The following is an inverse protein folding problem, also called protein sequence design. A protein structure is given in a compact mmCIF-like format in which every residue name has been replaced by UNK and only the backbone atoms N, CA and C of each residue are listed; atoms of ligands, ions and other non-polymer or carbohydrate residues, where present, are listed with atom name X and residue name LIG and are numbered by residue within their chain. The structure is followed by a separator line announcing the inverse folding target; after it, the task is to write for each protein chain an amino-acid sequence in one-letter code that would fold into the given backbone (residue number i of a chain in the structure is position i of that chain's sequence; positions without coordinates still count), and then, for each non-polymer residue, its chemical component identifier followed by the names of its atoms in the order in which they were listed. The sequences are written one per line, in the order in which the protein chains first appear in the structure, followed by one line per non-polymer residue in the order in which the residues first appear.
data_IF_277833327413
#
_entry.id   IF_277833327413
#
_cell.length_a   1.000
_cell.length_b   1.000
_cell.length_c   1.000
_cell.angle_alpha   90.00
_cell.angle_beta   90.00
_cell.angle_gamma   90.00
#
_symmetry.space_group_name_H-M   'P 1'
#
loop_
_entity.id
_entity.type
_entity.pdbx_description
1 polymer ?
#
# COMPACT_ATOMS: atom_id res chain seq x y z
N UNK A 1 -10.14 -26.63 -27.57
CA UNK A 1 -10.21 -25.58 -26.19
C UNK A 1 -9.63 -24.31 -26.44
N UNK A 2 -10.69 -22.90 -26.59
CA UNK A 2 -10.07 -22.19 -26.93
C UNK A 2 -9.37 -21.26 -25.94
N UNK A 3 -7.93 -21.24 -26.48
CA UNK A 3 -7.14 -20.77 -25.54
C UNK A 3 -8.09 -18.91 -25.35
N UNK A 4 -8.20 -18.56 -24.21
CA UNK A 4 -8.76 -17.43 -23.47
C UNK A 4 -7.79 -16.43 -23.87
N UNK A 5 -8.23 -14.88 -24.68
CA UNK A 5 -7.74 -13.97 -24.91
C UNK A 5 -6.76 -13.35 -24.11
N UNK A 6 -5.44 -13.27 -24.15
CA UNK A 6 -4.60 -12.47 -22.93
C UNK A 6 -5.39 -11.34 -22.31
N UNK A 7 -5.72 -10.84 -21.72
CA UNK A 7 -6.31 -10.06 -21.28
C UNK A 7 -4.63 -8.98 -21.30
N UNK A 8 -4.30 -7.71 -21.94
CA UNK A 8 -3.22 -6.85 -22.19
C UNK A 8 -2.88 -6.91 -20.88
N UNK A 9 -2.67 -7.10 -19.69
CA UNK A 9 -2.82 -6.58 -18.33
C UNK A 9 -3.01 -7.67 -17.38
N UNK A 10 -1.65 -8.80 -17.40
CA UNK A 10 -1.80 -9.52 -16.15
C UNK A 10 -1.70 -9.40 -15.11
N UNK A 11 -0.73 -8.29 -14.70
CA UNK A 11 -0.47 -7.63 -13.54
C UNK A 11 0.12 -6.32 -13.49
N UNK A 12 -0.46 -5.83 -12.09
CA UNK A 12 -0.13 -4.30 -11.73
C UNK A 12 0.12 -4.35 -10.47
N UNK A 13 0.75 -3.03 -10.45
CA UNK A 13 1.29 -2.50 -8.94
C UNK A 13 0.46 -1.48 -8.73
N UNK A 14 -0.22 -1.31 -7.60
CA UNK A 14 -0.97 -0.55 -6.55
C UNK A 14 -0.71 -0.43 -4.86
N UNK A 15 -1.38 1.06 -4.60
CA UNK A 15 -1.45 1.01 -3.11
C UNK A 15 -2.40 0.69 -2.67
N UNK A 16 -2.69 -0.16 -1.66
CA UNK A 16 -3.89 -0.35 -0.50
C UNK A 16 -4.38 1.21 -0.06
N UNK A 17 -5.91 0.76 -0.27
CA UNK A 17 -6.54 2.37 0.15
C UNK A 17 -7.68 1.95 1.17
N UNK A 18 -8.29 2.62 2.11
CA UNK A 18 -9.05 1.84 3.11
C UNK A 18 -9.95 1.58 2.10
N UNK A 19 -10.56 0.13 2.51
CA UNK A 19 -11.90 -0.43 2.21
C UNK A 19 -12.83 -0.71 2.95
N UNK A 20 -13.97 -0.39 2.87
CA UNK A 20 -15.41 -1.20 3.57
C UNK A 20 -15.61 -2.44 3.60
N UNK A 21 -15.09 -3.02 2.36
CA UNK A 21 -15.67 -4.19 1.94
C UNK A 21 -15.50 -5.14 2.86
N UNK A 22 -16.31 -6.21 2.96
CA UNK A 22 -15.44 -7.74 3.36
C UNK A 22 -15.01 -8.67 2.29
N UNK A 23 -13.65 -9.39 2.80
CA UNK A 23 -13.26 -9.83 1.46
C UNK A 23 -12.52 -9.18 0.14
N UNK A 24 -12.29 -7.98 0.39
CA UNK A 24 -11.85 -7.08 -0.77
C UNK A 24 -11.36 -5.76 -0.16
N UNK A 25 -9.54 -5.69 -0.91
CA UNK A 25 -9.20 -4.58 -0.60
C UNK A 25 -8.96 -3.76 -1.88
N UNK A 26 -9.77 -2.65 -1.71
CA UNK A 26 -9.20 -1.87 -2.48
C UNK A 26 -8.10 -0.83 -2.98
N UNK A 27 -7.20 -1.11 -4.12
CA UNK A 27 -6.48 -0.41 -4.77
C UNK A 27 -6.36 0.97 -5.81
N UNK A 28 -5.13 2.02 -5.65
CA UNK A 28 -4.98 2.89 -6.06
C UNK A 28 -4.08 2.36 -7.02
N UNK A 29 -3.97 2.36 -8.25
CA UNK A 29 -3.05 2.17 -9.33
C UNK A 29 -2.30 3.45 -10.27
N UNK A 30 -1.59 4.29 -9.98
CA UNK A 30 -0.77 5.38 -11.02
C UNK A 30 -0.69 4.74 -12.17
N UNK A 31 -0.94 5.28 -13.16
CA UNK A 31 -1.03 5.25 -15.05
C UNK A 31 -0.28 6.38 -15.18
N UNK A 32 0.54 6.30 -16.44
CA UNK A 32 0.94 8.07 -16.95
C UNK A 32 0.24 8.01 -18.16
N UNK A 33 -0.65 9.30 -18.45
CA UNK A 33 -1.66 8.82 -19.39
C UNK A 33 -0.81 10.16 -20.16
N UNK A 34 -0.30 10.86 -21.28
CA UNK A 34 0.04 11.12 -22.65
C UNK A 34 -1.07 12.37 -22.28
N UNK A 35 -0.82 13.76 -22.47
CA UNK A 35 -1.69 15.18 -22.82
C UNK A 35 -0.80 15.43 -24.18
N UNK A 36 -1.71 15.34 -24.96
CA UNK A 36 -1.45 15.45 -26.23
C UNK A 36 -1.29 16.46 -27.06
N UNK A 37 -1.67 17.96 -26.31
CA UNK A 37 -1.09 19.20 -26.33
C UNK A 37 -0.13 19.64 -25.71
N UNK A 38 -0.19 19.35 -24.55
CA UNK A 38 1.60 19.64 -23.83
C UNK A 38 2.75 18.81 -24.22
N UNK A 39 2.46 17.40 -25.18
CA UNK A 39 3.37 16.85 -24.96
C UNK A 39 4.09 15.64 -23.66
N UNK A 40 3.45 16.45 -22.78
CA UNK A 40 3.98 15.46 -21.18
C UNK A 40 2.81 14.57 -20.46
N UNK A 41 3.48 13.32 -19.96
CA UNK A 41 3.10 12.62 -19.46
C UNK A 41 2.38 13.00 -17.63
N UNK A 42 1.51 12.67 -17.56
CA UNK A 42 0.44 13.39 -16.10
C UNK A 42 -0.21 11.79 -15.22
N UNK A 43 0.42 11.81 -14.07
CA UNK A 43 -0.55 10.53 -13.60
C UNK A 43 -1.97 10.73 -13.23
N UNK A 44 -2.57 9.56 -14.03
CA UNK A 44 -3.66 9.39 -14.12
C UNK A 44 -3.75 7.99 -12.93
N UNK A 45 -4.97 8.41 -12.41
CA UNK A 45 -5.58 7.51 -10.99
C UNK A 45 -6.85 6.25 -11.20
N UNK A 46 -6.62 5.32 -11.53
CA UNK A 46 -7.40 4.09 -11.54
C UNK A 46 -7.71 3.36 -9.96
N UNK A 47 -8.98 2.95 -9.52
CA UNK A 47 -9.15 2.07 -8.39
C UNK A 47 -9.90 0.53 -8.65
N UNK A 48 -9.24 -0.18 -8.24
CA UNK A 48 -9.64 -1.45 -8.18
C UNK A 48 -9.69 -2.06 -7.34
N UNK A 49 -10.75 -2.96 -7.36
CA UNK A 49 -11.31 -3.87 -6.01
C UNK A 49 -10.35 -5.07 -6.10
N UNK A 50 -9.18 -6.00 -5.97
CA UNK A 50 -8.42 -6.97 -5.65
C UNK A 50 -9.46 -8.17 -4.51
N UNK A 51 -9.50 -9.31 -4.89
CA UNK A 51 -10.30 -10.27 -3.76
C UNK A 51 -8.72 -10.39 -2.64
N UNK A 52 -8.93 -10.57 -1.49
CA UNK A 52 -8.09 -10.70 -0.15
C UNK A 52 -9.34 -10.86 0.79
N UNK A 53 -9.34 -12.17 0.84
CA UNK A 53 -10.64 -12.91 2.36
C UNK A 53 -9.83 -12.77 3.24
N UNK A 54 -8.38 -12.59 3.27
CA UNK A 54 -8.05 -12.55 4.61
C UNK A 54 -7.40 -11.49 5.32
N UNK A 55 -7.92 -10.35 4.52
CA UNK A 55 -7.05 -9.04 4.68
C UNK A 55 -5.63 -8.72 4.83
N UNK A 56 -5.24 -9.46 3.98
CA UNK A 56 -3.48 -10.07 4.25
C UNK A 56 -2.75 -7.85 3.71
N UNK A 57 -3.51 -7.43 3.01
CA UNK A 57 -3.04 -5.99 2.83
C UNK A 57 -3.53 -4.81 3.83
N UNK A 58 -2.56 -3.74 4.52
CA UNK A 58 -3.22 -2.87 4.97
C UNK A 58 -2.88 -1.66 4.63
N UNK A 59 -3.91 -0.71 4.95
CA UNK A 59 -3.60 1.06 3.74
C UNK A 59 -2.37 0.80 4.21
N UNK A 60 -1.77 1.09 2.57
CA UNK A 60 -0.27 1.87 2.38
C UNK A 60 0.38 1.32 1.55
N UNK A 61 0.14 -0.18 1.59
CA UNK A 61 1.06 -1.27 1.39
C UNK A 61 1.18 -1.25 -0.26
N UNK A 62 2.79 -1.46 -0.69
CA UNK A 62 2.61 -1.91 -1.84
C UNK A 62 2.68 -3.13 -2.46
N UNK A 63 1.32 -3.56 -3.46
CA UNK A 63 1.16 -4.86 -3.61
C UNK A 63 0.70 -5.22 -4.96
N UNK A 64 1.51 -6.22 -5.67
CA UNK A 64 1.44 -6.92 -6.89
C UNK A 64 -0.12 -7.66 -6.78
N UNK A 65 -1.09 -7.18 -8.04
CA UNK A 65 -2.29 -7.50 -8.24
C UNK A 65 -2.72 -8.57 -9.60
N UNK A 66 -2.99 -9.57 -9.37
CA UNK A 66 -2.96 -10.48 -10.87
C UNK A 66 -4.62 -10.11 -10.85
N UNK A 67 -4.80 -10.08 -12.83
CA UNK A 67 -5.87 -9.99 -13.17
C UNK A 67 -6.45 -11.75 -12.70
N UNK A 68 -7.85 -11.94 -12.84
CA UNK A 68 -8.44 -12.83 -12.62
C UNK A 68 -8.83 -13.89 -13.74
N UNK A 69 -9.25 -14.94 -14.30
CA UNK A 69 -9.34 -15.38 -15.52
C UNK A 69 -11.21 -15.58 -15.82
N UNK A 70 -11.64 -15.10 -14.48
CA UNK A 70 -13.23 -14.71 -14.81
C UNK A 70 -13.47 -13.49 -13.50
N UNK A 71 -14.46 -12.90 -13.99
CA UNK A 71 -14.61 -11.97 -12.45
C UNK A 71 -15.44 -12.73 -11.59
N UNK A 72 -14.89 -12.49 -10.24
CA UNK A 72 -15.96 -13.25 -9.16
C UNK A 72 -17.35 -12.39 -8.84
N UNK A 73 -16.73 -11.29 -8.95
CA UNK A 73 -18.57 -10.47 -9.10
C UNK A 73 -17.72 -9.37 -10.15
N UNK A 74 -19.43 -8.60 -9.97
CA UNK A 74 -19.29 -7.02 -11.06
C UNK A 74 -17.99 -6.14 -10.40
N UNK A 75 -18.00 -6.26 -9.21
CA UNK A 75 -16.88 -4.90 -9.04
C UNK A 75 -14.86 -5.68 -8.36
N UNK A 76 -15.11 -7.25 -8.17
CA UNK A 76 -13.65 -8.05 -7.80
C UNK A 76 -13.03 -8.68 -9.17
N UNK A 77 -12.19 -7.95 -10.09
CA UNK A 77 -11.61 -8.18 -11.03
C UNK A 77 -10.22 -9.01 -10.75
N UNK A 78 -10.07 -8.57 -9.89
CA UNK A 78 -8.57 -8.93 -9.68
C UNK A 78 -8.18 -9.65 -8.59
N UNK A 79 -7.15 -10.60 -8.25
CA UNK A 79 -6.97 -10.90 -6.88
C UNK A 79 -5.11 -10.58 -6.84
N UNK A 80 -5.53 -10.39 -5.43
CA UNK A 80 -4.00 -10.04 -4.44
C UNK A 80 -2.57 -11.34 -5.03
N UNK A 81 -1.57 -10.81 -5.36
CA UNK A 81 -0.55 -11.85 -5.54
C UNK A 81 0.57 -12.11 -4.08
N UNK A 82 1.00 -10.94 -3.90
CA UNK A 82 2.29 -10.63 -3.12
C UNK A 82 1.82 -9.21 -2.61
N UNK A 83 2.80 -8.88 -1.31
CA UNK A 83 2.50 -7.68 -0.58
C UNK A 83 3.85 -7.41 -1.17
N UNK A 84 4.56 -6.28 -1.95
CA UNK A 84 6.00 -6.16 -2.06
C UNK A 84 6.95 -4.93 -0.94
N UNK A 85 5.80 -4.55 -0.66
CA UNK A 85 6.19 -3.19 0.15
C UNK A 85 5.37 -2.87 1.69
N UNK A 86 5.51 -3.14 2.45
CA UNK A 86 4.92 -3.27 3.69
C UNK A 86 4.86 -1.69 3.99
N UNK A 87 4.11 -0.97 4.58
CA UNK A 87 4.12 0.25 5.16
C UNK A 87 4.98 0.44 6.62
N UNK A 88 5.94 1.20 6.16
CA UNK A 88 6.59 1.58 7.69
C UNK A 88 8.05 0.17 7.66
N UNK A 89 7.78 -1.08 7.30
CA UNK A 89 8.60 -1.76 7.35
C UNK A 89 9.36 -2.29 6.02
N UNK A 90 10.16 -1.48 5.04
CA UNK A 90 10.72 -1.83 3.87
C UNK A 90 12.20 -2.34 3.89
N UNK A 91 11.79 -3.70 3.17
CA UNK A 91 13.12 -4.47 2.89
C UNK A 91 13.85 -3.62 1.78
N UNK A 92 14.65 -3.81 1.43
CA UNK A 92 15.72 -3.23 0.14
C UNK A 92 15.63 -4.91 -0.82
N UNK A 93 14.71 -4.49 -1.98
CA UNK A 93 15.08 -6.09 -3.03
C UNK A 93 16.49 -6.35 -3.10
N UNK A 94 17.04 -5.80 -3.40
CA UNK A 94 18.88 -6.06 -3.70
C UNK A 94 19.07 -6.49 -2.77
N UNK A 95 19.23 -6.07 -1.44
CA UNK A 95 20.47 -5.90 -0.88
C UNK A 95 19.55 -7.23 0.73
N UNK A 96 18.51 -7.34 0.57
CA UNK A 96 17.71 -7.94 1.49
C UNK A 96 18.22 -7.36 2.99
N UNK A 97 18.30 -6.14 2.92
CA UNK A 97 18.28 -5.28 4.25
C UNK A 97 17.52 -3.90 4.25
N UNK A 98 17.01 -4.40 5.69
CA UNK A 98 16.00 -3.22 5.89
C UNK A 98 15.90 -1.32 5.93
N UNK A 99 15.41 -0.97 5.57
CA UNK A 99 16.36 0.27 4.62
C UNK A 99 14.79 1.27 5.40
N UNK A 100 14.99 2.70 5.68
CA UNK A 100 14.37 3.79 5.95
C UNK A 100 14.89 4.89 5.19
N UNK A 101 13.80 5.33 4.27
CA UNK A 101 14.03 6.18 2.85
C UNK A 101 15.23 5.56 1.97
N UNK A 102 16.22 6.90 2.63
CA UNK A 102 17.75 6.16 1.67
C UNK A 102 18.92 5.80 2.23
N UNK A 103 18.36 5.13 3.74
CA UNK A 103 19.88 4.67 4.57
C UNK A 103 18.93 3.18 4.95
N UNK A 104 19.82 2.10 5.28
CA UNK A 104 20.29 1.15 5.88
C UNK A 104 20.11 1.52 7.41
N UNK A 105 18.87 0.53 7.75
CA UNK A 105 19.01 0.92 9.21
C UNK A 105 20.13 0.24 10.19
N UNK A 106 21.13 -0.64 9.68
CA UNK A 106 22.60 -1.08 10.35
C UNK A 106 23.66 0.21 9.96
N UNK A 107 23.47 0.96 9.05
CA UNK A 107 24.01 2.21 9.17
C UNK A 107 24.31 3.10 10.38
N UNK A 108 22.82 3.32 9.96
CA UNK A 108 22.08 4.26 10.86
C UNK A 108 22.52 4.06 12.38
N UNK A 109 22.57 2.75 13.04
CA UNK A 109 23.09 2.21 14.02
C UNK A 109 24.21 2.55 14.72
N UNK A 110 25.46 2.13 13.16
CA UNK A 110 26.34 2.38 13.21
C UNK A 110 27.12 4.02 13.60
N UNK A 111 26.29 4.68 13.03
CA UNK A 111 26.88 6.18 12.99
C UNK A 111 26.51 6.61 14.54
N UNK A 112 24.99 6.07 14.72
CA UNK A 112 24.69 6.22 16.28
C UNK A 112 25.83 5.98 17.58
N UNK A 113 26.32 4.61 17.20
CA UNK A 113 27.24 4.33 17.97
C UNK A 113 28.46 5.35 18.08
N UNK A 114 28.80 5.77 16.83
CA UNK A 114 30.14 6.54 16.92
C UNK A 114 29.69 7.95 17.33
N UNK A 115 28.48 8.67 16.90
CA UNK A 115 28.62 10.05 18.04
C UNK A 115 27.83 9.78 19.18
N UNK A 116 27.66 8.45 19.56
CA UNK A 116 26.56 8.54 20.84
C UNK A 116 24.83 8.65 20.76
N UNK A 117 24.63 7.40 21.56
CA UNK A 117 22.69 7.60 21.41
C UNK A 117 22.08 8.42 21.84
N UNK A 118 21.43 8.72 21.12
CA UNK A 118 20.30 9.86 22.29
C UNK A 118 19.24 8.75 22.96
N UNK A 119 18.36 9.31 23.73
CA UNK A 119 17.34 8.27 24.53
C UNK A 119 15.77 8.74 23.58
N UNK A 120 15.60 9.58 22.86
CA UNK A 120 15.15 9.75 22.47
C UNK A 120 14.68 9.06 20.88
N UNK A 121 16.05 8.16 20.30
CA UNK A 121 16.26 7.18 19.08
C UNK A 121 14.92 6.68 19.23
N UNK A 122 14.66 6.14 18.23
CA UNK A 122 13.53 5.21 17.42
C UNK A 122 14.64 3.84 17.47
N UNK A 123 14.02 2.90 18.21
CA UNK A 123 14.20 1.84 18.29
C UNK A 123 13.85 0.20 17.47
N UNK A 124 14.63 0.06 16.24
CA UNK A 124 13.54 -0.85 15.52
C UNK A 124 13.83 -1.94 15.47
N UNK A 125 14.44 -2.66 16.46
CA UNK A 125 14.39 -3.99 17.15
C UNK A 125 13.13 -4.73 17.60
N UNK A 126 12.62 -3.04 18.98
CA UNK A 126 11.83 -2.98 19.95
C UNK A 126 10.38 -2.84 19.00
N UNK A 127 10.54 -2.30 17.91
CA UNK A 127 9.53 -1.76 17.68
C UNK A 127 8.07 -3.00 16.78
N UNK A 128 7.39 -2.94 16.09
CA UNK A 128 6.44 -3.93 15.57
C UNK A 128 6.30 -3.40 14.19
N UNK A 129 6.40 -4.50 13.15
CA UNK A 129 6.70 -4.20 11.64
C UNK A 129 6.11 -2.77 11.39
N UNK A 130 5.19 -2.61 12.04
CA UNK A 130 4.03 -1.16 11.11
C UNK A 130 4.84 0.06 11.70
N UNK A 131 5.58 -0.28 12.79
CA UNK A 131 5.63 0.76 13.75
C UNK A 131 4.93 1.85 14.70
N UNK A 132 5.10 2.76 14.88
CA UNK A 132 4.13 4.24 15.06
C UNK A 132 3.30 4.48 14.09
N UNK A 133 3.20 3.52 13.01
CA UNK A 133 2.00 4.19 11.52
C UNK A 133 0.73 3.54 11.88
N UNK A 134 0.29 2.57 12.59
CA UNK A 134 -0.74 1.96 12.80
C UNK A 134 -1.31 2.76 13.84
N UNK A 135 -2.63 3.38 13.77
CA UNK A 135 -3.47 4.40 13.97
C UNK A 135 -3.34 5.71 13.76
N UNK A 136 -2.13 6.05 12.96
CA UNK A 136 -2.18 7.26 12.53
C UNK A 136 -2.37 7.65 11.29
N UNK A 137 -1.55 6.24 10.17
CA UNK A 137 -1.64 6.32 8.83
C UNK A 137 -2.46 5.39 8.16
N UNK A 138 -2.42 4.52 9.14
CA UNK A 138 -2.96 3.27 9.15
C UNK A 138 -4.67 3.16 10.23
N UNK A 139 -5.92 2.81 9.06
CA UNK A 139 -6.75 2.67 10.36
C UNK A 139 -7.45 1.61 9.37
N UNK A 140 -6.71 0.11 9.16
CA UNK A 140 -7.11 -0.89 8.38
C UNK A 140 -7.92 -2.03 9.65
N UNK A 141 -7.76 -1.94 11.24
CA UNK A 141 -8.00 -2.61 11.99
C UNK A 141 -9.54 -1.89 12.26
N UNK A 142 -9.71 -0.45 12.22
CA UNK A 142 -10.79 0.02 12.38
C UNK A 142 -11.73 0.54 11.61
N UNK A 143 -13.14 0.30 11.61
CA UNK A 143 -14.00 0.28 10.85
C UNK A 143 -14.28 2.07 10.69
N UNK A 144 -13.47 2.15 9.02
CA UNK A 144 -13.69 3.83 8.64
C UNK A 144 -14.82 3.86 8.03
N UNK A 145 -15.33 5.31 8.18
CA UNK A 145 -16.71 5.70 7.09
C UNK A 145 -16.55 6.84 6.19
N UNK A 146 -17.68 6.99 5.77
CA UNK A 146 -17.42 8.18 4.72
C UNK A 146 -17.99 9.15 5.35
N UNK A 147 -17.62 10.97 5.85
CA UNK A 147 -18.42 12.03 6.44
C UNK A 147 -19.13 12.67 4.91
N UNK A 148 -20.15 12.14 5.68
CA UNK A 148 -21.63 13.23 5.26
C UNK A 148 -21.95 14.77 4.82
N UNK A 149 -21.41 15.13 6.12
CA UNK A 149 -21.93 16.27 6.98
C UNK A 149 -20.24 16.88 7.84
N UNK A 150 -20.02 18.08 7.83
CA UNK A 150 -19.07 18.85 8.49
C UNK A 150 -19.50 19.51 9.69
N UNK A 151 -19.85 18.40 10.42
CA UNK A 151 -20.02 18.49 11.68
C UNK A 151 -19.10 19.44 12.51
N UNK A 152 -18.28 19.96 12.00
CA UNK A 152 -17.14 20.79 13.41
C UNK A 152 -16.60 19.59 14.30
N UNK A 153 -16.80 18.66 14.36
CA UNK A 153 -16.02 17.52 15.40
C UNK A 153 -14.88 17.20 14.67
N UNK A 154 -13.93 16.43 14.95
CA UNK A 154 -12.92 16.06 14.86
C UNK A 154 -13.11 14.37 14.58
N UNK A 155 -13.52 13.76 13.57
CA UNK A 155 -13.79 12.52 13.17
C UNK A 155 -12.45 11.32 12.57
N UNK A 156 -11.57 11.10 13.49
CA UNK A 156 -10.46 10.91 13.07
C UNK A 156 -10.44 9.28 11.74
N UNK A 157 -11.17 9.06 12.25
CA UNK A 157 -11.62 7.77 11.16
C UNK A 157 -12.55 7.75 10.27
N UNK A 158 -12.65 8.84 9.77
CA UNK A 158 -13.94 9.59 8.58
C UNK A 158 -13.07 9.90 7.20
N UNK A 159 -13.15 9.27 6.11
CA UNK A 159 -12.38 9.49 4.71
C UNK A 159 -13.65 10.59 4.30
#
# INVERSE_FOLDING_TARGET
MALRAASKVSILLGQCVPCIKQNASKFKIKRLELDTNLNMYFPAVEYIYAFDPEKKCKTGDVVLIEQLPEQMTRLITHKVKEVIYPFGDITDPLTGKKCVAGKYREDIEVINKVYGELDTRFKYDEAPPRGWQEDKKDFSHVETYMKYHESGEDQPYAY
#
